data_IF_383643194851
#
_entry.id   IF_383643194851
#
_cell.length_a   1.000
_cell.length_b   1.000
_cell.length_c   1.000
_cell.angle_alpha   90.00
_cell.angle_beta   90.00
_cell.angle_gamma   90.00
#
_symmetry.space_group_name_H-M   'P 1'
#
loop_
_entity.id
_entity.type
_entity.pdbx_description
1 polymer ?
#
# COMPACT_ATOMS: atom_id res chain seq x y z
N UNK A 1 15.96 35.91 -16.38
CA UNK A 1 16.17 35.18 -14.83
C UNK A 1 16.00 33.72 -14.75
N UNK A 2 16.69 33.29 -15.10
CA UNK A 2 16.10 31.22 -15.25
C UNK A 2 15.74 31.28 -13.23
N UNK A 3 14.21 31.27 -13.56
CA UNK A 3 13.50 30.37 -11.96
C UNK A 3 13.61 28.61 -12.33
N UNK A 4 14.67 28.47 -11.65
CA UNK A 4 14.40 27.06 -11.50
C UNK A 4 13.56 26.82 -9.94
N UNK A 5 12.35 26.49 -10.72
CA UNK A 5 11.14 25.86 -9.97
C UNK A 5 11.57 24.57 -8.99
N UNK A 6 11.88 24.88 -8.10
CA UNK A 6 12.07 23.43 -7.19
C UNK A 6 10.33 22.79 -6.92
N UNK A 7 10.37 22.21 -8.19
CA UNK A 7 9.25 21.36 -7.66
C UNK A 7 9.51 20.25 -6.66
N UNK A 8 9.12 20.22 -5.16
CA UNK A 8 9.15 19.19 -4.42
C UNK A 8 8.11 18.23 -5.01
N UNK A 9 8.91 16.75 -4.55
CA UNK A 9 7.66 15.89 -4.68
C UNK A 9 6.68 15.21 -4.32
N UNK A 10 5.89 15.40 -5.74
CA UNK A 10 4.65 15.30 -4.72
C UNK A 10 4.08 14.20 -4.27
N UNK A 11 3.45 14.13 -2.97
CA UNK A 11 3.16 12.77 -2.00
C UNK A 11 2.18 12.56 -2.35
N UNK A 12 1.54 11.55 -1.58
CA UNK A 12 -0.08 11.57 -1.60
C UNK A 12 -0.19 12.20 -0.75
N UNK A 13 -1.98 12.24 -0.49
CA UNK A 13 -2.69 13.04 -0.16
C UNK A 13 -2.23 12.54 1.71
N UNK A 14 -2.00 13.33 2.70
CA UNK A 14 -1.43 13.00 4.18
C UNK A 14 -2.99 12.61 5.15
N UNK A 15 -4.18 12.86 4.64
CA UNK A 15 -5.94 12.48 5.03
C UNK A 15 -5.93 11.44 5.90
N UNK A 16 -5.03 10.36 5.50
CA UNK A 16 -5.07 8.64 5.51
C UNK A 16 -3.85 8.51 6.50
N UNK A 17 -3.17 9.18 6.82
CA UNK A 17 -1.44 8.96 7.74
C UNK A 17 -2.24 8.69 9.07
N UNK A 18 -2.97 8.61 9.73
CA UNK A 18 -3.51 8.27 10.97
C UNK A 18 -4.64 7.30 11.32
N UNK A 19 -4.93 6.35 10.07
CA UNK A 19 -5.30 4.98 9.70
C UNK A 19 -4.51 3.93 11.20
N UNK A 20 -5.16 3.55 12.27
CA UNK A 20 -5.11 2.56 13.20
C UNK A 20 -5.41 1.53 12.17
N UNK A 21 -4.32 1.20 11.69
CA UNK A 21 -3.91 -0.32 10.89
C UNK A 21 -4.24 -1.68 11.77
N UNK A 22 -3.50 -1.17 13.15
CA UNK A 22 -3.87 -2.46 14.18
C UNK A 22 -5.25 -2.82 14.18
N UNK A 23 -6.12 -1.51 14.44
CA UNK A 23 -7.58 -2.32 14.65
C UNK A 23 -8.50 -2.83 13.24
N UNK A 24 -7.88 -2.72 12.15
CA UNK A 24 -8.22 -3.22 10.75
C UNK A 24 -7.43 -4.47 10.72
N UNK A 25 -5.88 -4.89 11.29
CA UNK A 25 -5.77 -5.76 11.04
C UNK A 25 -6.51 -7.35 11.76
N UNK A 26 -6.38 -6.66 13.21
CA UNK A 26 -6.85 -7.73 14.02
C UNK A 26 -8.52 -8.17 14.12
N UNK A 27 -9.29 -7.63 13.19
CA UNK A 27 -10.15 -7.68 13.10
C UNK A 27 -11.02 -8.48 11.78
N UNK A 28 -10.57 -9.53 11.40
CA UNK A 28 -11.04 -10.58 10.38
C UNK A 28 -11.96 -9.93 9.34
N UNK A 29 -13.51 -9.79 10.05
CA UNK A 29 -13.81 -9.47 9.18
C UNK A 29 -13.96 -7.75 8.50
N UNK A 30 -13.04 -6.85 9.32
CA UNK A 30 -12.77 -5.79 8.06
C UNK A 30 -11.53 -5.93 7.53
N UNK A 31 -10.79 -6.56 7.87
CA UNK A 31 -9.39 -7.06 6.85
C UNK A 31 -10.23 -7.87 5.82
N UNK A 32 -11.10 -8.70 5.37
CA UNK A 32 -11.52 -9.70 4.54
C UNK A 32 -12.35 -8.11 3.66
N UNK A 33 -13.12 -7.38 4.38
CA UNK A 33 -13.62 -6.31 3.46
C UNK A 33 -12.80 -5.32 2.82
N UNK A 34 -11.49 -5.43 3.41
CA UNK A 34 -10.35 -4.30 3.14
C UNK A 34 -9.67 -5.37 1.85
N UNK A 35 -9.94 -6.38 1.63
CA UNK A 35 -8.93 -7.20 0.66
C UNK A 35 -9.68 -7.60 -0.53
N UNK A 36 -10.93 -7.99 -0.19
CA UNK A 36 -12.34 -7.75 -1.07
C UNK A 36 -12.18 -6.71 -1.99
N UNK A 37 -12.43 -5.26 -0.92
CA UNK A 37 -12.08 -4.22 -2.15
C UNK A 37 -10.87 -4.14 -3.12
N UNK A 38 -9.85 -4.41 -2.27
CA UNK A 38 -8.22 -4.54 -3.31
C UNK A 38 -8.80 -5.46 -4.30
N UNK A 39 -9.20 -6.47 -4.47
CA UNK A 39 -9.50 -7.34 -5.14
C UNK A 39 -10.98 -7.30 -6.08
N UNK A 40 -11.47 -6.63 -6.24
CA UNK A 40 -12.37 -6.37 -6.85
C UNK A 40 -13.51 -6.90 -6.69
N UNK A 41 -14.13 -7.75 -5.23
CA UNK A 41 -15.01 -8.90 -4.77
C UNK A 41 -15.68 -8.09 -3.49
N UNK A 42 -15.96 -6.80 -3.47
CA UNK A 42 -16.59 -6.28 -2.47
C UNK A 42 -16.29 -4.23 -2.70
N UNK A 43 -17.64 -3.61 -2.11
CA UNK A 43 -17.27 -2.51 -1.40
C UNK A 43 -15.89 -1.90 -1.05
N UNK A 44 -16.12 -0.93 -1.63
CA UNK A 44 -14.58 0.38 -0.76
C UNK A 44 -15.18 0.98 -0.05
N UNK A 45 -14.36 1.10 1.17
CA UNK A 45 -14.40 2.67 1.96
C UNK A 45 -13.65 3.52 0.76
N UNK A 46 -14.25 4.96 1.26
CA UNK A 46 -13.49 5.83 0.57
C UNK A 46 -12.29 6.02 0.63
N UNK A 47 -11.51 5.66 2.07
CA UNK A 47 -10.34 5.63 1.91
C UNK A 47 -9.47 4.41 1.15
N UNK A 48 -10.49 2.96 1.41
CA UNK A 48 -9.83 2.12 0.76
C UNK A 48 -10.26 1.96 -1.23
N UNK A 49 -10.53 3.08 -1.36
CA UNK A 49 -10.66 3.49 -3.00
C UNK A 49 -9.54 4.04 -3.10
N UNK A 50 -9.17 5.36 -2.39
CA UNK A 50 -8.23 6.07 -2.97
C UNK A 50 -6.88 5.57 -2.89
N UNK A 51 -6.75 4.26 -1.75
CA UNK A 51 -5.44 3.78 -1.42
C UNK A 51 -5.46 2.38 -2.78
N UNK A 52 -6.59 1.62 -3.04
CA UNK A 52 -6.28 0.67 -4.13
C UNK A 52 -6.12 1.53 -5.63
N UNK A 53 -6.50 3.16 -5.86
CA UNK A 53 -6.32 3.51 -7.21
C UNK A 53 -4.72 3.97 -7.26
N UNK A 54 -4.46 4.48 -6.06
CA UNK A 54 -2.64 4.48 -5.91
C UNK A 54 -2.13 3.26 -5.87
N UNK A 55 -2.01 2.48 -5.35
CA UNK A 55 -1.55 1.09 -5.63
C UNK A 55 -0.76 0.62 -6.65
N UNK A 56 -1.38 0.59 -8.36
CA UNK A 56 -0.45 0.20 -9.02
C UNK A 56 0.91 1.16 -9.15
N UNK A 57 0.48 3.04 -9.32
CA UNK A 57 1.79 3.67 -9.29
C UNK A 57 3.13 3.60 -8.39
N UNK A 58 1.82 2.98 -7.18
CA UNK A 58 3.08 2.32 -5.85
C UNK A 58 3.58 1.57 -6.00
N UNK A 59 3.64 0.76 -6.42
CA UNK A 59 4.36 -1.08 -7.14
C UNK A 59 4.96 -0.14 -7.70
N UNK A 60 4.75 0.33 -8.89
CA UNK A 60 5.38 0.95 -10.25
C UNK A 60 6.94 1.63 -10.00
N UNK A 61 6.47 2.39 -8.52
CA UNK A 61 7.50 3.53 -7.92
C UNK A 61 8.13 3.18 -6.68
N UNK A 62 7.56 2.08 -6.58
CA UNK A 62 8.62 1.50 -5.44
C UNK A 62 7.84 2.58 -3.72
N UNK A 63 6.59 3.08 -4.00
CA UNK A 63 6.35 3.49 -2.91
C UNK A 63 6.59 5.31 -2.81
N UNK A 64 7.20 5.75 -3.89
CA UNK A 64 7.94 7.41 -4.28
C UNK A 64 7.37 8.37 -3.58
N UNK A 65 6.02 8.16 -3.64
CA UNK A 65 5.27 9.67 -3.50
C UNK A 65 4.47 9.15 -1.87
N UNK A 66 4.68 8.14 -1.79
CA UNK A 66 4.43 7.92 -0.02
C UNK A 66 4.50 8.76 0.98
N UNK A 67 4.09 8.79 2.25
CA UNK A 67 4.44 9.31 3.28
C UNK A 67 5.31 8.44 4.15
N UNK A 68 5.79 8.73 5.19
CA UNK A 68 6.58 8.25 6.33
C UNK A 68 5.68 7.06 6.77
N UNK A 69 4.21 7.79 7.30
CA UNK A 69 3.46 6.97 7.74
C UNK A 69 2.33 5.69 6.63
N UNK A 70 2.30 6.41 5.72
CA UNK A 70 2.04 5.15 4.37
C UNK A 70 2.94 4.27 4.51
N UNK A 71 4.06 4.86 3.96
CA UNK A 71 5.46 3.61 4.46
C UNK A 71 4.88 2.27 5.39
N UNK A 72 4.76 3.15 6.79
CA UNK A 72 4.70 2.48 7.66
C UNK A 72 3.61 1.36 7.79
N UNK A 73 1.89 2.15 7.44
CA UNK A 73 0.89 1.06 7.12
C UNK A 73 1.06 0.09 6.14
N UNK A 74 1.99 0.09 4.91
CA UNK A 74 1.99 -0.48 3.77
C UNK A 74 3.33 -1.82 4.85
N UNK A 75 3.84 -1.43 4.99
CA UNK A 75 4.91 -2.25 5.22
C UNK A 75 4.11 -3.07 6.57
N UNK A 76 3.82 -2.97 7.30
CA UNK A 76 2.90 -3.57 8.46
C UNK A 76 1.84 -4.64 8.14
N UNK A 77 0.99 -3.86 7.53
CA UNK A 77 -0.10 -4.28 6.43
C UNK A 77 0.48 -5.66 5.90
N UNK A 78 1.43 -5.40 4.64
CA UNK A 78 1.94 -6.85 4.04
C UNK A 78 2.51 -7.73 4.95
N UNK A 79 3.47 -7.55 5.85
CA UNK A 79 4.04 -8.31 6.51
C UNK A 79 2.87 -9.45 7.49
N UNK A 80 1.93 -8.75 7.81
CA UNK A 80 0.60 -9.73 8.49
C UNK A 80 0.41 -10.14 7.44
N UNK A 81 -0.01 -9.81 6.29
CA UNK A 81 -0.62 -10.46 5.06
C UNK A 81 0.21 -11.73 5.00
N UNK A 82 1.41 -11.78 4.20
CA UNK A 82 2.34 -12.53 4.67
C UNK A 82 2.69 -13.90 5.23
N UNK A 83 2.39 -13.40 6.57
CA UNK A 83 2.53 -13.83 8.11
C UNK A 83 1.63 -14.98 8.08
N UNK A 84 0.42 -14.19 8.20
CA UNK A 84 -0.85 -14.82 9.00
C UNK A 84 -2.35 -14.90 7.69
N UNK A 85 -1.87 -14.18 6.89
CA UNK A 85 -3.76 -14.66 6.00
C UNK A 85 -2.74 -14.47 4.46
N UNK A 86 -2.02 -15.69 4.05
CA UNK A 86 -1.20 -16.01 2.72
C UNK A 86 -2.02 -15.82 1.80
N UNK A 87 -3.28 -16.57 1.60
CA UNK A 87 -3.47 -16.39 0.40
C UNK A 87 -4.09 -15.14 0.32
N UNK A 88 -4.81 -14.50 0.91
CA UNK A 88 -4.96 -12.94 0.50
C UNK A 88 -3.86 -12.34 0.21
N UNK A 89 -2.34 -12.24 0.91
CA UNK A 89 -1.74 -11.96 0.02
C UNK A 89 -1.31 -12.26 -1.55
N UNK A 90 -1.29 -13.60 -1.69
CA UNK A 90 -1.33 -14.16 -3.41
C UNK A 90 -2.07 -13.53 -4.10
N UNK A 91 -3.16 -13.22 -3.17
CA UNK A 91 -4.38 -13.17 -4.22
C UNK A 91 -4.32 -11.04 -4.85
N UNK A 92 -3.55 -10.54 -3.74
CA UNK A 92 -3.51 -9.16 -4.18
C UNK A 92 -2.25 -9.40 -5.14
N UNK A 93 -0.70 -10.26 -4.82
CA UNK A 93 0.17 -9.69 -5.92
C UNK A 93 -0.15 -10.58 -7.19
N UNK A 94 -1.06 -11.50 -7.21
CA UNK A 94 -1.20 -12.07 -8.52
C UNK A 94 -2.68 -10.99 -9.12
N UNK A 95 -3.24 -9.86 -8.68
CA UNK A 95 -3.95 -8.56 -9.15
C UNK A 95 -3.29 -7.61 -9.53
N UNK A 96 -2.21 -7.42 -8.81
CA UNK A 96 -1.33 -6.05 -8.97
C UNK A 96 0.15 -6.71 -9.63
N UNK A 97 0.80 -7.61 -9.57
CA UNK A 97 1.61 -8.03 -9.97
C UNK A 97 2.06 -9.49 -10.41
N UNK A 98 1.12 -9.76 -11.56
CA UNK A 98 0.77 -11.24 -12.04
C UNK A 98 2.31 -11.93 -12.33
N UNK A 99 3.34 -10.81 -12.66
CA UNK A 99 4.49 -11.19 -13.46
C UNK A 99 5.62 -11.64 -12.47
N UNK A 100 5.53 -11.10 -11.29
CA UNK A 100 6.53 -10.95 -10.24
C UNK A 100 7.32 -9.68 -10.38
N UNK A 101 6.94 -9.17 -11.48
CA UNK A 101 8.19 -8.37 -11.91
C UNK A 101 8.72 -7.19 -10.79
N UNK A 102 7.79 -6.66 -9.82
CA UNK A 102 7.89 -5.92 -8.58
C UNK A 102 8.45 -6.34 -7.59
N UNK A 103 8.89 -8.15 -7.62
CA UNK A 103 9.35 -8.93 -6.42
C UNK A 103 10.72 -8.18 -5.65
N UNK A 104 11.72 -7.84 -6.24
CA UNK A 104 13.09 -7.32 -6.09
C UNK A 104 12.56 -6.19 -5.33
N UNK A 105 11.63 -5.33 -6.06
CA UNK A 105 11.47 -3.53 -5.45
C UNK A 105 10.74 -3.77 -4.63
N UNK A 106 9.95 -4.63 -4.22
CA UNK A 106 8.82 -5.16 -3.10
C UNK A 106 9.81 -5.36 -1.60
N UNK A 107 10.89 -6.75 -1.68
CA UNK A 107 11.81 -6.45 -1.01
C UNK A 107 12.70 -5.78 -0.33
N UNK A 108 13.52 -4.73 -1.37
CA UNK A 108 13.92 -3.91 -1.18
C UNK A 108 12.99 -2.93 0.15
N UNK A 109 12.44 -2.44 -0.61
CA UNK A 109 11.30 -1.76 0.10
C UNK A 109 10.50 -2.45 2.06
N UNK A 110 10.34 -3.29 1.75
CA UNK A 110 10.45 -4.29 2.90
C UNK A 110 11.71 -3.89 4.15
N UNK A 111 12.84 -3.91 3.05
CA UNK A 111 14.27 -3.96 4.38
C UNK A 111 14.35 -2.87 4.49
N UNK A 112 14.04 -1.47 3.70
CA UNK A 112 14.58 -0.32 4.04
C UNK A 112 14.06 -0.27 5.47
N UNK A 113 14.81 0.77 5.97
CA UNK A 113 14.66 1.74 7.57
C UNK A 113 13.44 2.42 6.74
N UNK A 114 12.95 3.48 7.95
CA UNK A 114 11.45 4.30 7.95
C UNK A 114 12.11 5.19 8.46
N UNK A 115 12.90 5.80 8.00
CA UNK A 115 13.49 7.09 8.75
C UNK A 115 12.19 8.24 9.31
#
# INVERSE_FOLDING_TARGET
>A
MIIVALALPQKYSTKYDNIDIDSILKNDRLLESHVNCLLDKGPCTKEGQDFKDYLPEAIDTSCEKCTVAQKRIVKKAAKYLMEKKKPAWEQIRNKYDPMNEHTKDFNKFMEEPIE
#
